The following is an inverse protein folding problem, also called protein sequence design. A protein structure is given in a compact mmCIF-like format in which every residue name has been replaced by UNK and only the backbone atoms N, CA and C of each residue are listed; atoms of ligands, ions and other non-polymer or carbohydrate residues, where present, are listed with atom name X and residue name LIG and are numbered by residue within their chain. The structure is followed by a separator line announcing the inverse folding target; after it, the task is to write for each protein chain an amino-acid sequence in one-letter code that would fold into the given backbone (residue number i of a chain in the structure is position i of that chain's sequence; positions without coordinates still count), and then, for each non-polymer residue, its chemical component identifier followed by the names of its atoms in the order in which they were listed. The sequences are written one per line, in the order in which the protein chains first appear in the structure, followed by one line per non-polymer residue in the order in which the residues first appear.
data_IF_039500883242
#
_entry.id   IF_039500883242
#
_cell.length_a   1.000
_cell.length_b   1.000
_cell.length_c   1.000
_cell.angle_alpha   90.00
_cell.angle_beta   90.00
_cell.angle_gamma   90.00
#
_symmetry.space_group_name_H-M   'P 1'
#
loop_
_entity.id
_entity.type
_entity.pdbx_description
1 polymer ?
#
# COMPACT_ATOMS: atom_id res chain seq x y z
N UNK A 1 -12.20 -17.16 -11.36
CA UNK A 1 -12.27 -17.17 -10.35
C UNK A 1 -13.32 -16.30 -9.30
N UNK A 2 -14.02 -16.13 -8.56
CA UNK A 2 -14.14 -14.94 -7.55
C UNK A 2 -12.86 -15.22 -6.40
N UNK A 3 -12.49 -14.09 -7.01
CA UNK A 3 -10.75 -13.76 -5.64
C UNK A 3 -11.93 -13.86 -4.32
N UNK A 4 -10.86 -14.57 -3.35
CA UNK A 4 -11.74 -14.49 -2.12
C UNK A 4 -10.93 -13.04 -1.63
N UNK A 5 -12.21 -12.58 -0.90
CA UNK A 5 -11.70 -11.17 -0.52
C UNK A 5 -12.01 -10.96 1.23
N UNK A 6 -11.01 -11.66 2.16
CA UNK A 6 -10.86 -11.76 3.44
C UNK A 6 -11.33 -10.43 3.80
N UNK A 7 -11.32 -9.39 3.17
CA UNK A 7 -12.28 -7.92 3.73
C UNK A 7 -13.82 -7.54 3.72
N UNK A 8 -14.08 -9.17 3.52
CA UNK A 8 -15.70 -9.00 3.52
C UNK A 8 -15.89 -9.89 4.56
N UNK A 9 -15.01 -10.72 4.60
CA UNK A 9 -15.15 -11.87 5.76
C UNK A 9 -15.57 -11.10 6.93
N UNK A 10 -16.57 -12.11 7.58
CA UNK A 10 -17.37 -11.00 8.84
C UNK A 10 -16.35 -10.71 10.39
N UNK A 11 -15.50 -12.30 10.29
CA UNK A 11 -14.69 -12.24 11.36
C UNK A 11 -13.60 -11.24 11.12
N UNK A 12 -12.77 -11.32 9.77
CA UNK A 12 -11.51 -10.55 9.90
C UNK A 12 -12.48 -9.02 9.85
N UNK A 13 -13.02 -8.19 9.32
CA UNK A 13 -14.16 -7.37 9.17
C UNK A 13 -14.06 -6.92 10.71
N UNK A 14 -14.89 -7.57 11.73
CA UNK A 14 -14.52 -6.82 13.23
C UNK A 14 -13.29 -6.86 13.57
N UNK A 15 -12.51 -7.78 13.60
CA UNK A 15 -10.91 -7.39 14.18
C UNK A 15 -10.15 -6.16 13.10
N UNK A 16 -10.56 -6.23 11.80
CA UNK A 16 -9.96 -4.83 11.32
C UNK A 16 -10.42 -4.13 12.04
N UNK A 17 -11.47 -3.43 11.91
CA UNK A 17 -12.72 -2.41 12.93
C UNK A 17 -11.97 -2.17 14.09
N UNK A 18 -11.01 -3.00 15.01
CA UNK A 18 -10.56 -2.88 15.99
C UNK A 18 -9.47 -2.06 15.94
N UNK A 19 -8.44 -2.45 15.02
CA UNK A 19 -7.04 -1.32 14.84
C UNK A 19 -7.48 -0.15 15.27
N UNK A 20 -6.37 0.87 15.88
CA UNK A 20 -5.93 2.24 15.52
C UNK A 20 -5.94 2.73 14.50
N UNK A 21 -5.56 2.45 13.63
CA UNK A 21 -5.74 2.84 12.78
C UNK A 21 -7.34 3.04 11.83
N UNK A 22 -7.61 1.75 11.91
CA UNK A 22 -9.31 1.67 11.41
C UNK A 22 -9.87 2.71 12.06
N UNK A 23 -9.81 2.63 13.50
CA UNK A 23 -10.85 3.65 14.31
C UNK A 23 -10.21 5.07 14.12
N UNK A 24 -9.34 5.30 13.97
CA UNK A 24 -8.56 6.92 14.33
C UNK A 24 -7.69 7.59 13.09
N UNK A 25 -7.31 6.86 12.13
CA UNK A 25 -7.67 7.05 11.09
C UNK A 25 -5.79 7.27 10.82
N UNK A 26 -5.11 8.41 9.98
CA UNK A 26 -3.89 8.41 9.83
C UNK A 26 -3.22 8.68 11.11
N UNK A 27 -3.51 9.22 11.81
CA UNK A 27 -2.99 10.05 12.92
C UNK A 27 -2.37 8.70 13.85
N UNK A 28 -3.00 7.56 13.81
CA UNK A 28 -2.34 6.50 14.60
C UNK A 28 -1.89 5.32 13.53
N UNK A 29 -1.72 5.69 12.62
CA UNK A 29 -0.69 4.43 11.49
C UNK A 29 0.48 5.47 11.72
N UNK A 30 1.36 4.48 12.08
CA UNK A 30 3.00 4.34 12.84
C UNK A 30 3.29 5.25 11.48
N UNK A 31 3.55 4.78 10.34
CA UNK A 31 4.01 4.98 9.06
C UNK A 31 3.83 6.60 8.49
N UNK A 32 2.68 7.18 9.17
CA UNK A 32 2.13 8.27 8.44
C UNK A 32 3.33 9.56 8.61
N UNK A 33 3.49 9.36 9.73
CA UNK A 33 4.36 10.85 9.73
C UNK A 33 5.64 10.25 8.88
N UNK A 34 6.03 9.57 8.23
CA UNK A 34 7.24 9.28 6.84
C UNK A 34 6.54 8.88 5.81
N UNK A 35 5.07 9.00 5.44
CA UNK A 35 4.06 8.98 4.13
C UNK A 35 4.00 9.99 3.88
N UNK A 36 3.30 10.97 4.81
CA UNK A 36 2.99 11.86 4.90
C UNK A 36 3.06 13.29 3.90
N UNK A 37 5.10 13.53 3.99
CA UNK A 37 5.83 14.33 3.29
C UNK A 37 5.73 14.01 2.00
N UNK A 38 5.37 12.60 1.82
CA UNK A 38 5.89 12.31 0.23
C UNK A 38 5.26 12.19 -0.77
N UNK A 39 3.86 13.09 0.07
CA UNK A 39 2.41 13.86 -1.11
C UNK A 39 3.34 14.82 -1.72
N UNK A 40 2.74 15.33 -2.87
CA UNK A 40 2.58 16.82 -3.56
C UNK A 40 1.82 17.55 -2.65
N UNK A 41 2.15 18.77 -3.28
CA UNK A 41 1.02 19.59 -3.08
C UNK A 41 -0.09 19.41 -3.78
N UNK A 42 -1.67 18.68 -2.95
CA UNK A 42 -2.92 18.43 -3.90
C UNK A 42 -4.12 19.31 -4.15
N UNK A 43 -3.13 20.74 -3.52
CA UNK A 43 -4.45 21.58 -4.46
C UNK A 43 -4.93 21.48 -6.08
N UNK A 44 -6.06 21.61 -6.34
CA UNK A 44 -6.35 21.29 -8.07
C UNK A 44 -5.71 20.42 -8.40
N UNK A 45 -5.74 19.26 -7.88
CA UNK A 45 -4.92 17.76 -8.12
C UNK A 45 -6.58 16.97 -8.14
N UNK A 46 -6.16 15.98 -9.33
CA UNK A 46 -6.86 14.81 -9.45
C UNK A 46 -6.16 13.69 -8.57
N UNK A 47 -6.78 13.09 -8.05
CA UNK A 47 -6.16 11.43 -7.46
C UNK A 47 -7.05 10.05 -7.00
N UNK A 48 -6.18 9.26 -7.70
CA UNK A 48 -6.60 7.47 -7.37
C UNK A 48 -5.84 7.19 -6.20
N UNK A 49 -6.85 6.19 -5.21
CA UNK A 49 -6.87 5.66 -4.19
C UNK A 49 -6.82 4.32 -4.71
N UNK A 50 -5.68 3.48 -5.00
CA UNK A 50 -5.71 1.51 -5.30
C UNK A 50 -5.62 1.25 -3.65
N UNK A 51 -7.09 0.38 -3.28
CA UNK A 51 -7.46 -0.34 -1.93
C UNK A 51 -7.26 0.97 -0.75
N UNK A 52 -8.25 1.82 -1.48
CA UNK A 52 -8.71 2.36 -0.39
C UNK A 52 -9.16 2.53 0.69
N UNK A 53 -9.48 0.90 1.24
CA UNK A 53 -10.02 0.61 2.27
C UNK A 53 -11.50 1.48 2.73
N UNK A 54 -10.85 2.34 4.50
CA UNK A 54 -11.62 3.03 4.71
C UNK A 54 -11.77 4.47 4.03
N UNK A 55 -11.12 4.91 3.05
CA UNK A 55 -10.93 5.91 2.50
C UNK A 55 -9.95 7.23 3.60
N UNK A 56 -9.43 6.76 4.07
CA UNK A 56 -8.15 7.63 4.92
C UNK A 56 -7.70 8.74 4.36
N UNK A 57 -6.74 8.54 3.26
CA UNK A 57 -6.05 8.98 2.51
C UNK A 57 -7.11 9.60 1.26
N UNK A 58 -8.20 9.31 0.70
CA UNK A 58 -9.03 10.33 0.43
C UNK A 58 -9.20 11.93 0.93
N UNK A 59 -9.99 11.21 2.01
CA UNK A 59 -10.26 12.23 2.94
C UNK A 59 -9.22 13.44 2.87
N UNK A 60 -8.00 12.91 3.04
CA UNK A 60 -6.64 13.71 3.49
C UNK A 60 -6.77 14.33 2.36
N UNK A 61 -6.13 13.80 0.76
CA UNK A 61 -6.80 14.68 -0.28
C UNK A 61 -7.48 15.28 -0.35
N UNK A 62 -8.82 15.04 -0.36
CA UNK A 62 -9.76 16.43 -0.14
C UNK A 62 -9.48 17.32 0.82
N UNK A 63 -9.21 17.53 1.90
CA UNK A 63 -9.05 18.25 2.74
C UNK A 63 -7.18 18.95 2.22
N UNK A 64 -6.68 18.74 1.66
CA UNK A 64 -5.44 19.25 1.03
C UNK A 64 -5.81 19.87 -0.18
N UNK A 65 -7.18 19.84 -0.32
CA UNK A 65 -7.65 20.92 -1.87
C UNK A 65 -7.97 19.75 -3.26
N UNK A 66 -7.65 18.70 -3.29
CA UNK A 66 -7.65 17.92 -4.60
C UNK A 66 -9.22 17.98 -5.03
N UNK A 67 -9.25 17.96 -6.03
CA UNK A 67 -10.91 18.59 -7.04
C UNK A 67 -11.30 17.11 -7.12
N UNK A 68 -11.17 16.01 -7.41
CA UNK A 68 -11.10 15.00 -7.75
C UNK A 68 -10.54 13.71 -7.44
N UNK A 69 -11.02 12.92 -6.21
CA UNK A 69 -10.52 11.99 -6.04
C UNK A 69 -11.62 10.48 -6.18
N UNK A 70 -11.37 9.46 -6.69
CA UNK A 70 -11.28 8.49 -6.84
C UNK A 70 -10.79 7.13 -5.95
N UNK A 71 -11.71 6.50 -4.60
CA UNK A 71 -10.59 5.54 -4.14
C UNK A 71 -11.70 4.35 -4.61
N UNK A 72 -10.52 3.25 -5.12
CA UNK A 72 -11.59 1.73 -5.14
C UNK A 72 -10.85 1.43 -4.31
N UNK A 73 -11.64 0.24 -3.96
CA UNK A 73 -11.17 -1.11 -2.91
C UNK A 73 -12.21 -2.40 -3.42
N UNK A 74 -11.78 -3.51 -3.09
CA UNK A 74 -11.99 -4.76 -3.62
C UNK A 74 -13.12 -5.05 -2.62
N UNK A 75 -13.27 -4.84 -1.88
CA UNK A 75 -14.26 -5.23 -0.81
C UNK A 75 -15.37 -3.94 -0.14
N UNK A 76 -16.44 -5.06 -0.26
CA UNK A 76 -18.08 -3.47 -0.12
C UNK A 76 -18.14 -3.07 0.63
N UNK A 77 -18.08 -4.10 2.28
CA UNK A 77 -17.90 -3.58 3.37
C UNK A 77 -17.30 -2.55 3.44
N UNK A 78 -15.78 -2.10 2.93
CA UNK A 78 -14.78 -1.64 3.17
C UNK A 78 -15.37 -0.45 2.46
N UNK A 79 -15.81 -0.24 0.95
CA UNK A 79 -16.66 1.06 0.50
C UNK A 79 -17.63 1.22 1.21
N UNK A 80 -18.64 0.48 1.43
CA UNK A 80 -19.69 0.98 2.63
C UNK A 80 -19.04 2.03 3.92
N UNK A 81 -17.96 1.80 4.49
CA UNK A 81 -17.09 2.40 5.94
C UNK A 81 -16.80 3.91 5.35
N UNK A 82 -16.22 3.35 3.63
CA UNK A 82 -15.53 4.93 3.15
C UNK A 82 -16.70 5.63 3.30
N UNK A 83 -17.42 4.84 2.83
CA UNK A 83 -18.87 6.34 2.46
C UNK A 83 -19.50 7.08 4.06
N UNK A 84 -19.33 6.13 4.72
CA UNK A 84 -19.85 6.78 6.36
C UNK A 84 -19.05 7.30 6.27
N UNK A 85 -17.54 7.51 6.74
CA UNK A 85 -16.36 7.75 7.20
C UNK A 85 -16.21 8.91 7.12
N UNK A 86 -16.05 8.94 5.32
CA UNK A 86 -15.21 9.77 4.59
C UNK A 86 -15.40 10.07 3.62
N UNK A 87 -17.04 10.97 3.25
CA UNK A 87 -17.99 10.71 2.86
C UNK A 87 -17.15 12.44 2.04
N UNK A 88 -17.19 13.13 1.04
CA UNK A 88 -16.98 14.15 0.65
C UNK A 88 -17.40 14.60 -1.03
N UNK A 89 -18.00 15.71 -1.12
CA UNK A 89 -18.69 16.36 -2.66
C UNK A 89 -17.36 15.54 -3.82
N UNK A 90 -16.00 15.98 -3.78
CA UNK A 90 -14.94 15.34 -4.56
C UNK A 90 -14.34 14.13 -4.69
N UNK A 91 -15.31 13.49 -3.65
CA UNK A 91 -14.78 11.81 -3.84
C UNK A 91 -15.50 11.05 -4.01
N UNK A 92 -15.52 10.02 -4.71
CA UNK A 92 -16.06 8.89 -5.35
C UNK A 92 -15.36 7.87 -4.85
N UNK A 93 -16.28 6.86 -4.34
CA UNK A 93 -15.53 5.46 -4.11
C UNK A 93 -16.49 4.51 -5.02
N UNK A 94 -15.69 2.99 -5.34
CA UNK A 94 -15.97 1.95 -6.21
C UNK A 94 -15.72 1.07 -5.81
N UNK A 95 -16.42 0.17 -5.73
CA UNK A 95 -16.03 -1.35 -5.86
C UNK A 95 -15.50 -2.16 -6.89
N UNK A 96 -13.90 -2.03 -6.84
CA UNK A 96 -13.07 -2.51 -7.93
C UNK A 96 -12.07 -2.90 -7.78
N UNK A 97 -11.26 -3.95 -8.12
CA UNK A 97 -9.97 -4.80 -8.24
C UNK A 97 -8.86 -3.71 -8.20
N UNK A 98 -8.05 -3.72 -7.84
CA UNK A 98 -6.71 -2.68 -8.42
C UNK A 98 -6.58 -3.51 -9.78
N UNK A 99 -6.21 -4.71 -10.47
CA UNK A 99 -6.00 -5.15 -11.37
C UNK A 99 -7.16 -5.21 -12.40
N UNK A 100 -8.45 -4.84 -12.02
CA UNK A 100 -9.41 -4.92 -12.76
C UNK A 100 -9.69 -3.16 -12.85
N UNK A 101 -9.12 -2.14 -12.81
CA UNK A 101 -9.58 -0.93 -12.57
C UNK A 101 -8.80 -0.75 -14.00
N UNK A 102 -9.49 -0.09 -14.84
CA UNK A 102 -8.97 0.59 -16.60
C UNK A 102 -7.77 1.30 -16.71
N UNK A 103 -7.30 2.04 -16.07
CA UNK A 103 -6.44 2.94 -15.82
C UNK A 103 -6.34 3.83 -17.42
N UNK A 104 -7.48 4.81 -17.09
CA UNK A 104 -7.49 5.45 -18.15
C UNK A 104 -6.44 6.29 -18.54
N UNK A 105 -5.83 7.06 -19.61
CA UNK A 105 -4.24 7.32 -20.18
C UNK A 105 -4.55 9.23 -19.13
N UNK A 106 -3.88 9.40 -18.80
CA UNK A 106 -3.44 10.57 -18.85
C UNK A 106 -4.32 11.38 -17.52
N UNK A 107 -4.94 10.56 -16.64
CA UNK A 107 -6.29 11.10 -15.95
C UNK A 107 -6.08 11.69 -14.59
N UNK A 108 -4.45 11.55 -13.90
CA UNK A 108 -4.61 11.54 -12.19
C UNK A 108 -3.09 12.21 -12.53
N UNK A 109 -3.12 13.36 -11.38
CA UNK A 109 -2.01 13.90 -11.00
C UNK A 109 -1.49 13.04 -9.91
N UNK A 110 -2.20 12.54 -8.67
CA UNK A 110 -1.42 11.42 -8.24
C UNK A 110 -2.13 10.28 -8.03
N UNK A 111 -1.40 9.18 -7.73
CA UNK A 111 -1.72 7.91 -7.83
C UNK A 111 -0.91 7.21 -6.09
N UNK A 112 -2.61 6.73 -5.25
CA UNK A 112 -1.64 6.41 -4.17
C UNK A 112 -2.25 5.02 -3.35
N UNK A 113 -0.98 4.40 -3.14
CA UNK A 113 -1.31 2.98 -2.18
C UNK A 113 -1.28 2.43 -1.19
N UNK A 114 -1.69 2.16 -0.22
CA UNK A 114 -1.57 1.89 1.43
C UNK A 114 -1.78 0.81 1.48
N UNK A 115 -1.14 0.06 1.79
CA UNK A 115 -0.81 -1.30 2.52
C UNK A 115 -1.94 -2.70 1.75
N UNK A 116 -1.98 -2.06 0.07
CA UNK A 116 -2.68 -3.15 -1.11
C UNK A 116 -1.70 -3.65 -2.17
N UNK A 117 -0.90 -3.46 -2.25
CA UNK A 117 0.27 -3.84 -3.86
C UNK A 117 0.95 -4.96 -2.80
N UNK A 118 0.81 -5.66 -2.14
CA UNK A 118 1.49 -6.85 -1.23
C UNK A 118 0.41 -8.22 -1.16
N UNK A 119 -1.08 -7.70 -2.24
CA UNK A 119 -1.83 -8.80 -2.74
C UNK A 119 -1.98 -9.31 -3.86
N UNK A 120 -0.78 -8.46 -4.84
CA UNK A 120 -0.89 -8.41 -5.93
C UNK A 120 -0.16 -9.43 -6.56
N UNK A 121 0.12 -10.21 -7.54
CA UNK A 121 0.45 -11.19 -8.19
C UNK A 121 1.61 -10.59 -9.16
N UNK A 122 0.97 -9.69 -10.17
CA UNK A 122 2.10 -8.70 -11.29
C UNK A 122 1.92 -7.43 -11.15
N UNK A 123 3.12 -7.41 -9.91
CA UNK A 123 3.45 -6.27 -9.62
C UNK A 123 3.82 -4.88 -10.50
N UNK A 124 4.41 -5.52 -11.28
CA UNK A 124 4.76 -5.13 -12.47
C UNK A 124 3.83 -4.42 -13.61
N UNK A 125 2.93 -4.99 -13.86
CA UNK A 125 1.91 -4.92 -14.98
C UNK A 125 1.12 -3.79 -14.25
N UNK A 126 1.20 -3.91 -12.59
CA UNK A 126 0.39 -2.67 -11.98
C UNK A 126 0.99 -1.21 -11.98
N UNK A 127 2.69 -1.71 -12.22
CA UNK A 127 3.57 0.04 -12.51
C UNK A 127 2.93 0.33 -13.79
N UNK A 128 2.87 -0.17 -14.77
CA UNK A 128 3.11 -0.20 -16.41
C UNK A 128 1.49 0.58 -16.22
N UNK A 129 0.04 0.17 -15.98
CA UNK A 129 -0.85 0.70 -16.09
C UNK A 129 -0.93 2.22 -14.89
N UNK A 130 -0.38 1.95 -13.22
CA UNK A 130 -0.19 2.92 -12.99
C UNK A 130 0.68 4.93 -13.97
N UNK A 131 1.56 3.83 -14.32
CA UNK A 131 2.34 4.98 -15.26
C UNK A 131 1.96 5.17 -16.43
N UNK A 132 0.91 4.48 -16.95
CA UNK A 132 -0.10 5.08 -18.09
C UNK A 132 -1.01 6.05 -17.84
N UNK A 133 -1.52 5.79 -16.63
CA UNK A 133 -2.61 6.52 -16.23
C UNK A 133 -2.37 8.13 -15.09
N UNK A 134 -1.18 7.89 -14.58
CA UNK A 134 -0.78 9.25 -14.32
C UNK A 134 -0.52 10.18 -15.54
N UNK A 135 -1.04 11.70 -15.39
CA UNK A 135 -0.01 12.47 -16.24
C UNK A 135 0.81 13.00 -16.16
N UNK A 136 1.97 13.56 -17.40
CA UNK A 136 3.07 14.26 -17.30
C UNK A 136 3.51 14.48 -15.62
N UNK A 137 4.59 14.12 -15.13
CA UNK A 137 5.21 14.36 -14.50
C UNK A 137 4.10 14.50 -12.69
N UNK A 138 2.89 13.08 -13.12
CA UNK A 138 2.44 12.78 -12.01
C UNK A 138 2.93 11.96 -11.37
N UNK A 139 2.38 11.51 -10.21
CA UNK A 139 3.48 11.13 -9.05
C UNK A 139 2.77 9.70 -8.55
N UNK A 140 3.14 8.72 -8.29
CA UNK A 140 2.71 7.52 -7.72
C UNK A 140 3.44 7.10 -6.24
N UNK A 141 2.67 7.20 -5.22
CA UNK A 141 3.08 6.91 -3.85
C UNK A 141 2.47 5.84 -3.42
N UNK A 142 3.24 4.73 -2.26
CA UNK A 142 2.29 3.66 -2.31
C UNK A 142 3.29 3.21 -1.05
N UNK A 143 2.94 2.35 0.20
CA UNK A 143 3.07 2.03 1.23
C UNK A 143 2.90 0.52 0.96
N UNK A 144 3.70 -0.61 0.96
CA UNK A 144 3.38 -2.02 1.27
C UNK A 144 4.17 -2.89 2.08
N UNK A 145 4.22 -3.89 2.65
CA UNK A 145 4.88 -4.85 3.72
C UNK A 145 6.61 -4.79 2.74
N UNK A 146 7.28 -4.64 3.82
CA UNK A 146 8.39 -4.97 3.32
C UNK A 146 9.04 -6.24 2.82
N UNK A 147 9.80 -6.28 1.78
CA UNK A 147 10.42 -7.83 1.20
C UNK A 147 10.88 -8.29 2.39
N UNK A 148 11.55 -8.13 3.62
CA UNK A 148 12.11 -8.65 4.34
C UNK A 148 10.98 -9.32 5.57
N UNK A 149 9.55 -8.23 5.31
CA UNK A 149 8.68 -8.89 6.42
C UNK A 149 7.77 -10.13 5.66
N UNK A 150 7.88 -9.88 4.32
CA UNK A 150 7.05 -10.88 3.40
C UNK A 150 7.53 -12.09 3.19
N UNK A 151 9.03 -12.30 3.07
CA UNK A 151 9.69 -13.20 3.12
C UNK A 151 9.79 -13.97 4.89
N UNK A 152 9.43 -13.23 5.97
CA UNK A 152 9.14 -14.22 6.90
C UNK A 152 8.34 -15.33 6.82
N UNK A 153 8.91 -16.38 7.40
CA UNK A 153 7.95 -18.07 7.62
C UNK A 153 6.79 -17.26 8.34
N UNK A 154 5.62 -17.15 8.22
CA UNK A 154 4.35 -17.28 8.93
C UNK A 154 4.19 -15.81 9.31
N UNK A 155 5.35 -14.88 9.19
CA UNK A 155 5.38 -13.44 9.11
C UNK A 155 5.12 -13.15 10.63
N UNK A 156 5.63 -13.65 11.72
CA UNK A 156 6.05 -14.06 12.79
C UNK A 156 7.21 -14.23 13.78
N UNK A 157 7.72 -13.35 15.05
CA UNK A 157 8.88 -13.53 15.60
C UNK A 157 8.79 -15.09 16.19
N UNK A 158 9.88 -15.53 15.97
CA UNK A 158 10.89 -16.56 16.45
C UNK A 158 10.91 -16.40 18.40
N UNK A 159 10.18 -17.07 19.04
CA UNK A 159 10.23 -16.61 20.58
C UNK A 159 11.08 -17.56 21.02
N UNK A 160 11.67 -17.04 22.37
CA UNK A 160 12.18 -17.51 23.40
C UNK A 160 10.84 -18.42 24.19
N UNK A 161 11.35 -19.44 25.17
CA UNK A 161 10.76 -20.32 25.67
C UNK A 161 9.46 -19.19 27.36
N UNK A 162 10.18 -18.48 27.50
CA UNK A 162 9.68 -17.06 27.94
C UNK A 162 8.55 -16.25 27.36
N UNK A 163 8.32 -16.75 26.27
CA UNK A 163 7.40 -15.83 24.96
C UNK A 163 8.37 -14.10 24.65
N UNK A 164 9.16 -14.39 24.83
CA UNK A 164 9.99 -12.81 24.55
C UNK A 164 10.64 -13.10 22.85
N UNK A 165 10.29 -11.94 21.94
CA UNK A 165 10.74 -12.09 20.48
C UNK A 165 12.24 -12.35 20.83
N UNK A 166 12.92 -13.19 20.17
CA UNK A 166 14.23 -13.28 19.59
C UNK A 166 14.24 -12.73 18.96
N UNK A 167 14.21 -13.30 17.53
CA UNK A 167 14.38 -12.90 15.81
C UNK A 167 13.65 -12.98 15.23
N UNK A 168 13.36 -11.93 13.95
CA UNK A 168 12.43 -12.29 12.82
C UNK A 168 13.37 -13.10 11.98
N UNK A 169 12.79 -14.24 11.51
CA UNK A 169 12.82 -15.42 10.47
C UNK A 169 12.67 -14.75 9.08
N UNK A 170 14.07 -14.79 8.18
CA UNK A 170 14.07 -14.55 6.97
C UNK A 170 14.12 -15.62 6.12
N UNK A 171 13.53 -16.36 5.13
CA UNK A 171 13.81 -17.55 4.48
C UNK A 171 13.10 -16.90 3.24
N UNK A 172 13.17 -18.10 2.31
CA UNK A 172 13.09 -18.11 0.87
C UNK A 172 12.75 -16.24 0.05
N UNK A 173 14.06 -15.65 0.59
CA UNK A 173 13.88 -14.37 0.18
C UNK A 173 13.51 -14.32 -1.15
N UNK A 174 14.25 -15.54 -2.26
CA UNK A 174 14.48 -15.08 -3.72
C UNK A 174 12.98 -16.20 -4.15
N UNK A 175 12.50 -16.84 -3.73
CA UNK A 175 11.58 -17.04 -3.90
C UNK A 175 10.34 -16.38 -3.92
N UNK A 176 9.60 -15.95 -4.98
CA UNK A 176 8.94 -15.26 -4.82
C UNK A 176 7.60 -15.55 -5.12
N UNK A 177 6.90 -14.48 -4.76
CA UNK A 177 4.86 -15.57 -5.24
C UNK A 177 4.11 -15.61 -4.05
N UNK A 178 2.99 -16.56 -3.82
CA UNK A 178 2.13 -16.72 -2.42
C UNK A 178 2.97 -16.69 -1.30
N UNK A 179 2.32 -16.03 -0.30
CA UNK A 179 2.60 -16.42 1.11
C UNK A 179 1.13 -16.86 1.91
N UNK A 180 0.72 -17.81 2.27
CA UNK A 180 -0.05 -18.06 3.52
C UNK A 180 0.13 -17.24 4.63
N UNK A 181 -0.21 -16.21 5.34
CA UNK A 181 0.05 -15.81 5.98
C UNK A 181 -1.28 -15.69 7.05
N UNK A 182 -1.32 -15.74 8.43
CA UNK A 182 -2.23 -15.45 9.46
C UNK A 182 -2.39 -13.96 9.79
N UNK A 183 -3.56 -13.38 9.75
CA UNK A 183 -3.54 -12.15 9.66
C UNK A 183 -5.03 -11.67 10.58
N UNK A 184 -5.61 -11.18 11.41
CA UNK A 184 -6.37 -10.75 12.39
C UNK A 184 -7.09 -12.19 13.02
N UNK A 185 -6.37 -13.44 12.69
CA UNK A 185 -6.98 -14.74 13.07
C UNK A 185 -7.56 -15.35 11.73
N UNK A 186 -7.39 -14.59 10.82
CA UNK A 186 -7.73 -15.21 9.57
C UNK A 186 -6.39 -15.82 8.77
N UNK A 187 -6.54 -16.59 7.71
CA UNK A 187 -5.60 -16.80 7.00
C UNK A 187 -5.48 -16.04 5.54
N UNK A 188 -4.60 -15.49 5.11
CA UNK A 188 -4.40 -14.38 4.37
C UNK A 188 -3.11 -14.45 3.61
N UNK A 189 -3.74 -14.44 2.01
CA UNK A 189 -2.89 -14.97 0.85
C UNK A 189 -1.77 -14.07 0.67
N UNK A 190 -0.84 -13.46 0.46
CA UNK A 190 -0.23 -12.07 0.38
C UNK A 190 1.24 -12.38 -1.02
N UNK A 191 1.72 -12.18 -1.53
CA UNK A 191 2.94 -11.92 -2.85
C UNK A 191 3.65 -11.37 -1.69
N UNK A 192 4.70 -12.04 -2.06
CA UNK A 192 6.13 -11.57 -1.81
C UNK A 192 6.86 -11.74 -3.15
N UNK A 193 7.42 -10.31 -3.23
CA UNK A 193 8.37 -10.16 -4.19
C UNK A 193 9.48 -9.60 -3.56
N UNK A 194 10.80 -9.41 -4.41
CA UNK A 194 12.01 -8.93 -4.18
C UNK A 194 12.38 -7.24 -3.73
N UNK A 195 12.99 -6.89 -2.85
CA UNK A 195 12.77 -5.50 -3.53
C UNK A 195 13.52 -5.20 -4.83
N UNK A 196 14.25 -5.88 -5.15
CA UNK A 196 15.21 -5.68 -6.81
C UNK A 196 13.69 -5.51 -7.37
N UNK A 197 12.83 -6.57 -7.24
CA UNK A 197 11.53 -6.89 -8.16
C UNK A 197 11.05 -5.53 -8.07
N UNK A 198 10.34 -4.99 -7.07
CA UNK A 198 9.69 -3.49 -6.86
C UNK A 198 10.24 -2.96 -7.62
N UNK A 199 11.57 -2.46 -7.10
CA UNK A 199 12.29 -0.65 -7.61
C UNK A 199 12.72 -1.24 -8.86
N UNK A 200 13.38 -2.01 -9.45
CA UNK A 200 13.67 -2.39 -11.33
C UNK A 200 12.10 -2.25 -11.82
N UNK A 201 11.15 -2.87 -11.17
CA UNK A 201 10.27 -2.87 -11.70
C UNK A 201 8.97 -1.83 -11.76
N UNK A 202 9.73 -0.57 -11.37
CA UNK A 202 9.29 0.93 -11.50
C UNK A 202 9.99 1.73 -12.60
N UNK A 203 11.69 1.47 -12.22
CA UNK A 203 12.27 1.90 -13.26
C UNK A 203 12.58 1.49 -15.08
N UNK A 204 11.73 0.00 -14.68
CA UNK A 204 11.82 -0.75 -16.56
C UNK A 204 10.13 0.02 -16.79
N UNK A 205 9.34 0.36 -15.69
CA UNK A 205 8.04 0.80 -16.30
C UNK A 205 8.14 2.47 -16.42
N UNK A 206 8.99 3.38 -16.77
CA UNK A 206 9.82 4.87 -17.25
C UNK A 206 9.10 5.04 -15.90
N UNK A 207 9.30 5.37 -14.79
CA UNK A 207 9.31 5.84 -13.01
C UNK A 207 10.63 6.65 -13.07
N UNK A 208 10.69 7.61 -12.14
CA UNK A 208 11.91 7.78 -11.55
C UNK A 208 11.94 8.03 -10.26
N UNK A 209 12.56 7.53 -9.28
CA UNK A 209 12.48 7.05 -8.06
C UNK A 209 12.70 8.57 -7.10
N UNK A 210 12.32 9.47 -6.67
CA UNK A 210 12.08 10.28 -6.30
C UNK A 210 12.40 9.71 -3.92
N UNK A 211 11.85 8.84 -3.85
CA UNK A 211 12.23 8.67 -2.37
C UNK A 211 11.78 6.71 -2.28
N UNK A 212 12.92 6.34 -1.20
CA UNK A 212 12.45 5.27 -0.68
C UNK A 212 12.96 5.18 0.85
N UNK A 213 11.69 4.50 1.61
CA UNK A 213 12.38 4.84 2.91
C UNK A 213 11.64 3.29 3.50
N UNK A 214 11.69 3.05 4.56
CA UNK A 214 11.64 1.52 5.33
C UNK A 214 10.98 2.70 6.45
N UNK A 215 9.54 2.38 6.76
CA UNK A 215 9.05 2.81 8.09
C UNK A 215 9.22 2.45 9.40
N UNK A 216 9.60 3.53 9.99
CA UNK A 216 10.42 3.29 11.22
C UNK A 216 8.89 3.45 12.50
N UNK A 217 8.45 2.98 14.10
CA UNK A 217 7.25 4.01 14.52
C UNK A 217 8.07 4.93 14.61
N UNK A 218 7.30 5.97 15.27
CA UNK A 218 7.06 7.34 15.80
C UNK A 218 7.53 7.03 16.91
N UNK A 219 8.16 8.07 17.89
CA UNK A 219 8.89 8.31 19.25
C UNK A 219 8.08 8.06 20.20
N UNK A 220 6.47 8.56 19.94
CA UNK A 220 5.37 8.97 20.87
C UNK A 220 4.41 7.30 20.29
N UNK A 221 5.10 6.09 19.69
CA UNK A 221 4.44 4.71 20.08
C UNK A 221 5.39 4.07 20.50
N UNK A 222 6.63 4.33 21.34
CA UNK A 222 7.66 3.97 21.81
C UNK A 222 7.05 3.15 23.08
N UNK A 223 6.40 3.43 23.53
CA UNK A 223 5.47 3.45 24.97
C UNK A 223 4.35 2.16 25.10
N UNK A 224 3.99 2.05 24.01
CA UNK A 224 3.10 0.50 23.38
C UNK A 224 3.82 -0.66 23.65
N UNK A 225 3.12 -1.89 23.98
CA UNK A 225 3.87 -2.91 24.19
C UNK A 225 4.16 -3.59 22.33
N UNK A 226 5.37 -4.15 22.28
CA UNK A 226 5.98 -4.44 21.05
C UNK A 226 6.87 -3.59 20.24
N UNK A 227 6.23 -2.47 20.54
CA UNK A 227 6.67 -1.10 19.44
C UNK A 227 8.22 -1.01 19.21
N UNK A 228 8.96 -1.29 20.02
CA UNK A 228 10.45 -1.25 20.16
C UNK A 228 10.78 -2.82 19.49
N UNK A 229 10.27 -3.61 19.51
CA UNK A 229 10.38 -4.58 18.52
C UNK A 229 10.57 -4.71 16.87
N UNK A 230 9.51 -3.39 16.51
CA UNK A 230 9.18 -3.08 15.30
C UNK A 230 10.60 -2.30 14.89
N UNK A 231 11.92 -1.86 15.58
CA UNK A 231 12.86 -1.03 14.80
C UNK A 231 13.87 -1.99 14.54
N UNK A 232 13.73 -3.40 14.85
CA UNK A 232 14.54 -4.68 15.16
C UNK A 232 14.07 -5.20 13.42
N UNK A 233 13.52 -4.85 12.53
CA UNK A 233 13.51 -5.94 11.37
C UNK A 233 12.06 -4.38 10.24
N UNK A 234 12.44 -3.95 8.77
CA UNK A 234 11.35 -2.91 8.24
C UNK A 234 10.01 -3.86 8.02
N UNK A 235 9.17 -3.38 8.74
CA UNK A 235 7.55 -3.90 8.25
C UNK A 235 7.31 -3.31 6.98
N UNK A 236 7.45 -2.18 6.88
CA UNK A 236 6.77 -1.27 5.24
C UNK A 236 7.75 -0.35 4.73
N UNK A 237 7.62 -0.91 3.07
CA UNK A 237 8.51 -0.03 2.35
C UNK A 237 7.65 0.92 1.73
N UNK A 238 8.25 2.35 1.87
CA UNK A 238 7.56 3.35 1.02
C UNK A 238 8.23 4.02 0.10
N UNK A 239 7.57 4.53 -1.16
CA UNK A 239 8.00 4.87 -2.03
C UNK A 239 7.13 5.84 -2.99
N UNK A 240 8.35 6.92 -2.90
CA UNK A 240 7.88 7.62 -3.89
C UNK A 240 7.89 7.39 -5.57
N UNK A 241 7.69 7.26 -6.49
CA UNK A 241 8.05 7.35 -8.14
C UNK A 241 7.35 8.77 -9.10
N UNK A 242 8.01 9.39 -9.40
CA UNK A 242 6.72 10.07 -10.88
C UNK A 242 7.32 9.42 -12.40
N UNK A 243 6.29 10.02 -12.95
CA UNK A 243 5.92 9.50 -14.38
C UNK A 243 6.30 10.91 -15.11
N UNK A 244 8.01 10.37 -15.38
CA UNK A 244 8.53 11.78 -15.97
C UNK A 244 8.13 11.81 -17.58
N UNK A 245 7.65 12.93 -18.23
CA UNK A 245 7.73 13.07 -19.93
C UNK A 245 8.95 12.50 -20.41
N UNK A 246 8.68 11.71 -21.13
CA UNK A 246 9.91 11.74 -22.02
C UNK A 246 10.71 10.68 -21.53
N UNK A 247 10.43 9.80 -20.33
CA UNK A 247 11.31 8.58 -19.67
C UNK A 247 11.02 7.32 -20.90
N UNK A 248 12.05 7.50 -21.71
CA UNK A 248 12.48 6.30 -22.41
C UNK A 248 12.48 5.24 -21.63
N UNK A 249 11.21 4.13 -21.52
CA UNK A 249 11.13 2.49 -21.22
C UNK A 249 12.75 2.31 -21.95
N UNK A 250 13.37 1.46 -21.12
CA UNK A 250 14.80 1.18 -21.67
C UNK A 250 14.05 -0.17 -22.46
N UNK A 251 14.52 0.21 -24.10
CA UNK A 251 14.12 -0.50 -25.00
C UNK A 251 14.42 -2.09 -24.57
N UNK A 252 13.18 -3.18 -25.13
CA UNK A 252 13.02 -3.99 -25.49
C UNK A 252 14.73 -4.28 -26.28
N UNK A 253 15.56 -5.06 -26.10
CA UNK A 253 16.68 -5.24 -26.91
C UNK A 253 15.90 -6.01 -28.18
N UNK A 254 15.63 -6.26 -29.37
CA UNK A 254 15.51 -7.12 -29.69
C UNK A 254 16.19 -8.17 -30.23
N UNK A 255 16.26 -9.05 -30.08
CA UNK A 255 16.70 -10.79 -30.29
C UNK A 255 16.34 -10.80 -31.49
#
# INVERSE_FOLDING_TARGET
MAVNNEYDNERFFVEYAKMSRSREGLGAAGEWHQLKPLFPPLQGKTVLDLGCGYGWHCAFAAQQGAVRILGIDLSGKMIEEAKKRNAAQQIEYRICGIEEYEYPENMWDCVVSNLALHYIEDIAGIFQKVHRTLKPNGVFIFNMEHPVFTAGVGQDWVYTEAGTPRYWPVDNYFITGERNTRFLGCDVIKQHHTLTQILMGLLNNGFEIEAVQEAEPPDEMMGIPGMKDELRRPMMLLVKAAARAGGKVPGKQEQ
#
